data_IF_809748021498
#
_entry.id   IF_809748021498
#
_cell.length_a   1.000
_cell.length_b   1.000
_cell.length_c   1.000
_cell.angle_alpha   90.00
_cell.angle_beta   90.00
_cell.angle_gamma   90.00
#
_symmetry.space_group_name_H-M   'P 1'
#
loop_
_entity.id
_entity.type
_entity.pdbx_description
1 polymer ?
#
# COMPACT_ATOMS: atom_id res chain seq x y z
N UNK A 1 -4.63 -28.64 -4.69
CA UNK A 1 -3.91 -26.96 -4.87
C UNK A 1 -2.92 -27.34 -6.49
N UNK A 2 -1.78 -28.22 -6.01
CA UNK A 2 -0.76 -28.40 -7.52
C UNK A 2 -1.91 -29.14 -8.27
N UNK A 3 -2.60 -30.03 -8.55
CA UNK A 3 -3.58 -30.04 -10.04
C UNK A 3 -4.36 -28.89 -10.40
N UNK A 4 -4.71 -28.24 -9.73
CA UNK A 4 -5.35 -27.03 -10.25
C UNK A 4 -4.45 -25.84 -11.00
N UNK A 5 -3.71 -25.66 -10.21
CA UNK A 5 -2.34 -24.65 -10.99
C UNK A 5 -2.17 -25.23 -12.23
N UNK A 6 -1.35 -26.76 -12.59
CA UNK A 6 -1.31 -27.53 -13.97
C UNK A 6 -2.69 -27.42 -15.24
N UNK A 7 -3.43 -27.63 -14.41
CA UNK A 7 -5.09 -27.50 -15.30
C UNK A 7 -5.25 -25.85 -16.13
N UNK A 8 -4.89 -24.67 -15.16
CA UNK A 8 -4.81 -23.40 -15.85
C UNK A 8 -3.73 -22.74 -16.52
N UNK A 9 -2.25 -23.61 -16.33
CA UNK A 9 -1.52 -23.56 -17.35
C UNK A 9 -1.37 -24.25 -18.77
N UNK A 10 -2.05 -25.35 -18.85
CA UNK A 10 -2.70 -26.25 -19.64
C UNK A 10 -3.29 -25.65 -20.98
N UNK A 11 -3.98 -24.94 -20.15
CA UNK A 11 -5.46 -24.48 -20.89
C UNK A 11 -5.07 -23.08 -21.58
N UNK A 12 -3.91 -22.11 -20.92
CA UNK A 12 -2.93 -21.73 -21.75
C UNK A 12 -1.73 -21.69 -22.82
N UNK A 13 -1.28 -23.07 -22.44
CA UNK A 13 -0.50 -23.59 -23.27
C UNK A 13 -1.08 -24.21 -24.57
N UNK A 14 -2.65 -24.48 -24.49
CA UNK A 14 -3.27 -24.96 -25.81
C UNK A 14 -3.21 -23.69 -26.97
N UNK A 15 -2.97 -23.04 -26.40
CA UNK A 15 -3.06 -21.76 -27.46
C UNK A 15 -1.80 -21.48 -28.01
N UNK A 16 -0.56 -21.95 -27.57
CA UNK A 16 0.78 -22.07 -27.95
C UNK A 16 1.21 -22.88 -28.51
N UNK A 17 0.50 -23.84 -29.38
CA UNK A 17 0.80 -25.14 -29.86
C UNK A 17 0.54 -24.43 -31.48
N UNK A 18 0.50 -22.95 -31.61
CA UNK A 18 0.11 -22.49 -33.09
C UNK A 18 1.04 -21.76 -33.34
N UNK A 19 2.29 -21.40 -32.87
CA UNK A 19 3.22 -20.73 -32.81
C UNK A 19 4.34 -21.15 -34.02
N UNK A 20 5.06 -22.21 -33.65
CA UNK A 20 5.61 -22.92 -34.34
C UNK A 20 5.40 -23.38 -36.05
N UNK A 21 4.44 -23.46 -36.46
CA UNK A 21 4.21 -23.88 -37.58
C UNK A 21 4.28 -22.10 -38.73
N UNK A 22 3.69 -21.20 -37.36
CA UNK A 22 3.65 -20.01 -38.64
C UNK A 22 4.98 -19.31 -38.50
N UNK A 23 5.84 -20.11 -37.26
CA UNK A 23 7.64 -19.53 -38.22
C UNK A 23 7.95 -20.19 -38.93
N UNK A 24 7.45 -21.62 -39.26
CA UNK A 24 8.58 -22.16 -40.43
C UNK A 24 8.22 -21.47 -41.90
N UNK A 25 6.81 -21.13 -41.64
CA UNK A 25 6.52 -20.58 -43.06
C UNK A 25 6.88 -18.80 -43.41
N UNK A 26 8.13 -18.47 -42.52
CA UNK A 26 8.54 -17.18 -42.14
C UNK A 26 9.63 -17.25 -42.67
N UNK A 27 10.45 -18.34 -42.50
CA UNK A 27 11.93 -18.44 -42.72
C UNK A 27 12.49 -18.59 -44.86
N UNK A 28 11.44 -18.69 -45.92
CA UNK A 28 11.82 -18.58 -47.19
C UNK A 28 11.63 -16.70 -46.91
N UNK A 29 11.48 -15.85 -46.26
CA UNK A 29 11.38 -14.65 -46.76
C UNK A 29 13.05 -14.02 -46.49
N UNK A 30 13.79 -14.04 -47.19
CA UNK A 30 15.17 -12.95 -47.45
C UNK A 30 15.36 -11.72 -46.78
N UNK A 31 15.93 -11.33 -46.06
CA UNK A 31 15.90 -9.94 -45.62
C UNK A 31 16.70 -9.17 -46.19
N UNK A 32 16.50 -8.09 -47.18
CA UNK A 32 17.66 -7.31 -47.59
C UNK A 32 18.33 -6.33 -46.74
N UNK A 33 19.18 -6.44 -46.51
CA UNK A 33 20.21 -5.42 -45.52
C UNK A 33 20.31 -3.80 -46.65
N UNK A 34 19.70 -2.89 -45.85
CA UNK A 34 20.01 -1.91 -46.05
C UNK A 34 20.99 -0.92 -44.87
N UNK A 35 22.02 -0.60 -44.98
CA UNK A 35 23.22 0.00 -44.49
C UNK A 35 22.45 1.58 -44.79
N UNK A 36 22.40 2.56 -43.76
CA UNK A 36 22.63 3.27 -43.58
C UNK A 36 22.05 4.82 -42.35
N UNK A 37 22.82 5.02 -41.50
CA UNK A 37 22.76 6.60 -41.06
C UNK A 37 22.35 7.33 -40.70
N UNK A 38 22.50 7.69 -39.17
CA UNK A 38 22.15 8.61 -38.03
C UNK A 38 22.10 9.79 -39.04
N UNK A 39 21.18 10.55 -38.88
CA UNK A 39 21.68 12.19 -38.33
C UNK A 39 20.97 12.66 -37.18
N UNK A 40 21.85 13.31 -36.54
CA UNK A 40 21.76 14.16 -35.11
C UNK A 40 20.87 15.45 -35.78
N UNK A 41 19.73 15.72 -35.19
CA UNK A 41 19.60 17.15 -34.93
C UNK A 41 18.58 17.51 -33.78
N UNK A 42 19.38 17.82 -32.85
CA UNK A 42 19.22 18.70 -31.55
C UNK A 42 18.68 19.86 -31.88
N UNK A 43 16.96 20.52 -32.25
CA UNK A 43 16.54 21.80 -32.11
C UNK A 43 16.47 21.78 -30.95
N UNK A 44 17.80 22.95 -30.12
CA UNK A 44 17.50 23.97 -29.11
C UNK A 44 16.63 24.60 -29.14
N UNK A 45 15.21 24.32 -28.17
CA UNK A 45 14.43 25.68 -28.60
C UNK A 45 14.74 26.24 -27.61
N UNK A 46 15.09 27.72 -27.55
CA UNK A 46 15.78 28.97 -26.86
C UNK A 46 14.22 29.75 -26.02
N UNK A 47 13.59 28.98 -25.44
CA UNK A 47 12.97 29.55 -24.08
C UNK A 47 13.49 31.23 -24.00
N UNK A 48 12.85 32.48 -24.95
CA UNK A 48 13.18 33.88 -24.65
C UNK A 48 12.10 34.33 -23.44
N UNK A 49 12.68 34.91 -22.37
CA UNK A 49 12.10 34.94 -21.24
C UNK A 49 12.06 37.30 -21.68
N UNK A 50 10.95 37.72 -21.28
CA UNK A 50 10.57 39.30 -21.38
C UNK A 50 11.50 39.61 -20.46
N UNK A 51 12.02 40.40 -20.84
CA UNK A 51 12.46 41.54 -19.65
C UNK A 51 11.90 42.35 -19.28
N UNK A 52 11.68 42.37 -18.07
CA UNK A 52 10.91 43.00 -16.92
C UNK A 52 11.25 44.60 -17.13
N UNK A 53 10.67 45.31 -17.93
CA UNK A 53 10.94 46.93 -18.09
C UNK A 53 11.12 47.28 -16.10
N UNK A 54 12.16 48.38 -16.10
CA UNK A 54 12.89 48.69 -14.75
C UNK A 54 11.98 49.97 -14.03
N UNK A 55 11.03 49.09 -13.47
CA UNK A 55 9.80 50.49 -12.39
C UNK A 55 11.26 51.27 -12.23
N UNK A 56 11.13 53.22 -12.37
CA UNK A 56 11.59 53.67 -11.67
C UNK A 56 10.96 54.09 -10.18
N UNK A 57 11.46 53.39 -9.33
CA UNK A 57 11.41 53.67 -7.59
C UNK A 57 11.77 55.44 -7.35
N UNK A 58 10.54 56.63 -7.55
CA UNK A 58 10.01 57.92 -7.18
C UNK A 58 11.19 57.49 -5.18
N UNK A 59 12.15 58.53 -5.01
CA UNK A 59 13.12 58.88 -3.43
C UNK A 59 12.08 59.59 -3.03
N UNK A 60 11.21 58.90 -2.01
CA UNK A 60 10.12 59.77 -1.08
C UNK A 60 11.20 59.74 0.21
N UNK A 61 11.76 60.95 0.76
CA UNK A 61 12.67 60.43 1.92
C UNK A 61 11.33 60.06 3.32
N UNK A 62 11.77 59.80 4.18
CA UNK A 62 11.34 59.88 5.28
C UNK A 62 12.18 59.23 6.07
N UNK A 63 13.07 59.55 7.74
CA UNK A 63 13.65 59.04 8.21
C UNK A 63 13.33 58.05 9.03
N UNK A 64 12.80 56.53 8.60
CA UNK A 64 12.87 55.32 9.77
C UNK A 64 14.66 55.33 10.63
N UNK A 65 14.53 55.62 11.80
CA UNK A 65 15.36 55.08 12.47
C UNK A 65 15.48 53.33 12.59
N UNK A 66 15.95 53.01 11.49
CA UNK A 66 16.13 51.09 11.73
C UNK A 66 17.19 51.00 12.76
N UNK A 67 17.07 50.50 13.55
CA UNK A 67 18.37 49.79 14.09
C UNK A 67 18.77 49.17 12.89
N UNK A 68 20.14 49.21 12.70
CA UNK A 68 20.54 48.58 11.66
C UNK A 68 20.44 46.88 11.80
N UNK A 69 19.47 46.45 11.31
CA UNK A 69 19.69 44.55 11.25
C UNK A 69 21.03 44.40 11.16
N UNK A 70 22.21 43.52 11.85
CA UNK A 70 23.45 43.17 11.83
C UNK A 70 22.76 42.02 11.87
N UNK A 71 23.31 41.31 10.33
CA UNK A 71 23.13 40.20 9.75
C UNK A 71 24.02 39.31 10.03
N UNK A 72 24.90 39.57 11.10
CA UNK A 72 26.13 38.86 11.55
C UNK A 72 25.23 38.17 13.01
N UNK A 73 24.36 39.59 13.74
CA UNK A 73 23.74 38.87 14.71
C UNK A 73 22.57 38.08 14.45
N UNK A 74 21.92 38.11 13.42
CA UNK A 74 21.13 36.99 13.13
C UNK A 74 22.07 35.48 12.39
N UNK A 75 23.31 35.63 12.61
CA UNK A 75 24.11 34.36 11.99
C UNK A 75 24.55 34.23 13.47
N UNK A 76 24.34 34.54 14.44
CA UNK A 76 25.31 34.15 15.76
C UNK A 76 24.54 33.10 15.98
N UNK A 77 25.45 32.35 17.18
CA UNK A 77 25.24 30.86 17.71
C UNK A 77 24.28 30.43 18.27
N UNK A 78 23.47 31.85 18.83
CA UNK A 78 21.87 31.11 19.83
C UNK A 78 21.36 32.21 19.30
N UNK A 79 20.12 30.74 18.73
CA UNK A 79 19.10 31.00 18.33
C UNK A 79 17.63 32.17 18.82
N UNK A 80 18.29 31.36 20.51
CA UNK A 80 17.23 32.81 21.12
C UNK A 80 17.34 34.13 21.37
N UNK A 81 18.49 34.71 20.91
CA UNK A 81 18.97 36.07 20.26
C UNK A 81 18.57 36.69 19.20
N UNK A 82 18.82 35.93 18.11
CA UNK A 82 17.85 35.85 16.64
C UNK A 82 16.65 35.78 16.96
N UNK A 83 16.06 35.37 17.93
CA UNK A 83 14.80 35.45 18.09
C UNK A 83 14.10 36.87 18.74
N UNK A 84 14.64 37.21 19.73
CA UNK A 84 14.73 38.55 20.36
C UNK A 84 15.12 39.91 19.57
N UNK A 85 16.17 39.57 18.51
CA UNK A 85 16.06 40.55 17.65
C UNK A 85 15.61 40.49 16.59
N UNK A 86 14.30 39.62 16.21
CA UNK A 86 13.53 39.36 15.22
C UNK A 86 12.34 40.35 15.72
N UNK A 87 12.16 40.30 16.89
CA UNK A 87 10.96 40.95 17.36
C UNK A 87 11.41 42.39 17.75
N UNK A 88 12.20 42.46 18.48
CA UNK A 88 12.82 44.25 18.71
C UNK A 88 12.48 44.86 16.96
N UNK A 89 12.94 44.29 16.02
CA UNK A 89 12.59 44.79 14.50
C UNK A 89 11.29 45.38 14.41
N UNK A 90 10.23 44.44 14.71
CA UNK A 90 9.01 43.95 14.52
C UNK A 90 8.61 43.30 13.14
N UNK A 91 9.52 42.28 13.15
CA UNK A 91 9.18 41.11 11.94
C UNK A 91 7.83 40.68 12.17
N UNK A 92 6.66 40.24 11.43
CA UNK A 92 5.76 39.65 11.81
C UNK A 92 5.89 37.92 12.44
N UNK A 93 5.14 37.35 13.00
CA UNK A 93 5.51 36.51 13.86
C UNK A 93 5.10 35.07 12.93
N UNK A 94 4.55 35.46 11.57
CA UNK A 94 4.67 34.35 10.74
C UNK A 94 5.98 34.07 10.02
N UNK A 95 6.63 35.30 9.58
CA UNK A 95 7.92 35.21 9.40
C UNK A 95 9.11 34.69 10.27
N UNK A 96 9.20 35.31 11.35
CA UNK A 96 9.98 34.89 12.35
C UNK A 96 10.26 33.67 12.47
N UNK A 97 8.92 33.06 12.70
CA UNK A 97 8.83 31.24 12.45
C UNK A 97 9.23 30.79 11.52
N UNK A 98 9.15 30.94 9.93
CA UNK A 98 10.23 30.53 8.67
C UNK A 98 11.45 30.65 9.01
N UNK A 99 11.87 32.12 9.58
CA UNK A 99 13.13 31.95 9.64
C UNK A 99 13.85 31.41 10.48
N UNK A 100 13.40 31.06 11.67
CA UNK A 100 14.03 30.17 12.58
C UNK A 100 13.60 28.86 12.00
N UNK A 101 12.59 28.15 11.88
CA UNK A 101 12.77 27.14 11.17
C UNK A 101 13.86 26.98 10.09
N UNK A 102 13.77 27.62 9.29
CA UNK A 102 15.14 27.30 8.42
C UNK A 102 16.48 27.81 9.09
N UNK A 103 17.11 28.10 9.88
CA UNK A 103 18.05 28.34 10.65
C UNK A 103 18.29 26.25 11.20
N UNK A 104 17.07 26.38 12.03
CA UNK A 104 17.12 25.41 12.80
C UNK A 104 17.08 24.10 11.72
N UNK A 105 16.61 24.01 11.00
CA UNK A 105 16.91 23.17 9.42
C UNK A 105 18.16 22.71 9.05
N UNK A 106 18.81 24.66 8.92
CA UNK A 106 20.09 24.07 8.28
C UNK A 106 20.97 23.89 9.24
N UNK A 107 21.01 23.77 10.55
CA UNK A 107 21.84 23.18 11.81
C UNK A 107 22.00 21.62 11.58
N UNK A 108 20.55 20.74 11.31
CA UNK A 108 20.13 19.74 11.71
C UNK A 108 20.58 19.27 10.46
N UNK A 109 20.30 19.82 9.17
CA UNK A 109 20.56 19.23 7.90
C UNK A 109 21.88 18.35 7.86
N UNK A 110 23.08 18.58 8.49
CA UNK A 110 24.15 17.82 8.62
C UNK A 110 24.33 16.18 8.58
N UNK A 111 23.55 16.45 10.02
CA UNK A 111 23.46 15.43 10.83
C UNK A 111 22.20 14.08 10.18
N UNK A 112 21.02 15.15 9.70
CA UNK A 112 19.96 13.97 8.87
C UNK A 112 20.28 13.68 7.68
N UNK A 113 21.24 14.36 7.03
CA UNK A 113 21.56 13.58 5.80
C UNK A 113 22.78 12.76 6.14
N UNK A 114 23.23 12.26 7.40
CA UNK A 114 24.07 11.16 7.87
C UNK A 114 23.38 10.19 8.08
N UNK A 115 22.27 10.58 8.56
CA UNK A 115 21.16 9.03 9.26
C UNK A 115 20.60 8.85 7.85
N UNK A 116 19.85 9.94 6.88
CA UNK A 116 18.81 9.70 5.56
C UNK A 116 19.71 7.99 5.20
N UNK A 117 19.06 7.37 4.98
CA UNK A 117 19.12 6.18 3.57
C UNK A 117 19.43 6.44 2.31
N UNK A 118 20.50 6.46 1.76
CA UNK A 118 20.52 6.67 0.51
C UNK A 118 20.63 4.79 -0.33
N UNK A 119 20.36 5.52 -1.54
CA UNK A 119 19.81 4.60 -2.65
C UNK A 119 21.01 3.79 -2.48
N UNK A 120 22.12 3.61 -2.54
CA UNK A 120 23.44 2.94 -2.40
C UNK A 120 23.67 2.24 -1.21
N UNK A 121 22.86 2.68 0.11
CA UNK A 121 22.70 2.00 1.23
C UNK A 121 21.98 0.70 1.00
N UNK A 122 20.88 0.26 0.16
CA UNK A 122 20.54 -0.43 -0.51
C UNK A 122 21.11 -1.75 -1.32
N UNK A 123 22.00 -2.43 -0.62
CA UNK A 123 22.35 -3.19 -0.98
C UNK A 123 21.23 -4.91 -1.08
N UNK A 124 20.13 -4.83 -1.64
CA UNK A 124 19.04 -5.54 -1.77
C UNK A 124 19.27 -7.24 -1.45
N UNK A 125 20.65 -7.64 -2.51
CA UNK A 125 21.07 -8.72 -2.16
C UNK A 125 21.98 -8.93 -1.79
N UNK A 126 23.00 -8.24 -0.97
CA UNK A 126 24.04 -8.76 0.00
C UNK A 126 23.45 -8.25 1.67
N UNK A 127 22.29 -7.32 2.26
CA UNK A 127 22.55 -7.07 3.87
C UNK A 127 22.60 -8.14 4.35
N UNK A 128 23.49 -8.35 5.14
CA UNK A 128 23.48 -9.09 6.23
C UNK A 128 22.54 -8.90 7.14
N UNK A 129 22.31 -9.36 8.28
CA UNK A 129 20.89 -9.18 9.42
C UNK A 129 21.93 -8.41 10.29
N UNK A 130 23.30 -7.92 10.60
CA UNK A 130 23.76 -6.77 11.17
C UNK A 130 23.30 -5.50 10.53
N UNK A 131 22.60 -5.30 9.42
CA UNK A 131 22.08 -4.47 8.52
C UNK A 131 20.85 -3.83 9.08
N UNK A 132 20.40 -4.55 9.41
CA UNK A 132 18.92 -4.41 9.91
C UNK A 132 19.16 -3.79 11.41
N UNK A 133 19.82 -4.15 12.41
CA UNK A 133 20.33 -3.88 13.89
C UNK A 133 21.04 -2.34 13.66
N UNK A 134 22.12 -1.83 12.65
CA UNK A 134 22.15 -0.62 12.43
C UNK A 134 21.09 0.25 11.28
N UNK A 135 20.31 -0.52 10.63
CA UNK A 135 19.22 0.14 10.38
C UNK A 135 18.09 0.93 11.24
N UNK A 136 18.06 -0.25 12.37
CA UNK A 136 17.33 0.13 13.61
C UNK A 136 17.71 1.38 14.52
N UNK A 137 18.80 0.94 14.94
CA UNK A 137 19.87 2.33 15.48
C UNK A 137 19.59 3.56 14.86
N UNK A 138 20.46 3.30 13.41
CA UNK A 138 19.51 5.01 12.85
C UNK A 138 18.36 5.49 12.25
N UNK A 139 17.52 4.76 12.66
CA UNK A 139 16.15 5.41 12.19
C UNK A 139 15.58 5.72 14.28
N UNK A 140 16.38 5.44 15.09
CA UNK A 140 16.35 5.35 16.32
C UNK A 140 17.15 7.11 16.97
N UNK A 141 18.11 7.03 16.14
CA UNK A 141 19.10 8.38 16.23
C UNK A 141 18.37 9.04 15.31
N UNK A 142 17.46 9.26 13.91
CA UNK A 142 16.78 9.99 13.50
C UNK A 142 15.38 10.59 14.35
N UNK A 143 14.99 9.59 14.94
CA UNK A 143 13.51 9.77 15.91
C UNK A 143 13.74 10.59 16.64
N UNK A 144 14.71 10.42 17.63
CA UNK A 144 15.79 11.28 18.40
C UNK A 144 15.98 12.50 17.93
N UNK A 145 16.88 13.04 16.62
CA UNK A 145 16.99 13.89 16.27
C UNK A 145 15.91 15.18 16.00
N UNK A 146 14.59 14.50 15.52
CA UNK A 146 13.54 14.86 15.55
C UNK A 146 13.14 15.50 16.75
N UNK A 147 13.04 14.79 17.52
CA UNK A 147 12.53 15.16 19.03
C UNK A 147 13.31 16.59 19.78
N UNK A 148 14.74 16.28 19.60
CA UNK A 148 15.08 17.22 19.25
C UNK A 148 15.11 18.59 19.45
N UNK A 149 14.77 18.37 17.62
CA UNK A 149 14.24 19.40 16.62
C UNK A 149 13.12 20.25 17.23
N UNK A 150 12.19 19.47 17.38
CA UNK A 150 10.87 19.63 18.44
C UNK A 150 11.16 20.29 19.50
N UNK A 151 11.80 20.10 20.37
CA UNK A 151 11.76 19.98 21.81
C UNK A 151 12.58 22.10 21.99
N UNK A 152 13.37 21.91 20.67
CA UNK A 152 14.59 23.40 20.13
C UNK A 152 13.46 24.47 19.66
N UNK A 153 12.47 24.06 18.92
CA UNK A 153 11.30 24.68 18.34
C UNK A 153 10.30 25.25 19.08
N UNK A 154 10.15 24.83 20.18
CA UNK A 154 9.05 24.82 21.40
C UNK A 154 9.35 25.67 22.10
N UNK A 155 10.58 25.30 22.33
CA UNK A 155 11.42 26.17 23.47
C UNK A 155 12.01 27.73 22.94
N UNK A 156 11.90 27.89 21.35
CA UNK A 156 12.44 29.24 20.93
C UNK A 156 10.96 30.28 20.78
N UNK A 157 10.16 29.28 20.14
CA UNK A 157 8.92 29.95 19.80
C UNK A 157 7.96 29.63 20.55
N UNK A 158 7.48 28.90 21.86
CA UNK A 158 6.45 29.04 22.72
C UNK A 158 5.56 28.55 21.90
N UNK A 159 5.71 28.65 20.80
CA UNK A 159 4.39 27.80 19.95
C UNK A 159 4.48 26.25 19.50
N UNK A 160 4.05 25.29 19.59
CA UNK A 160 4.04 23.98 18.97
C UNK A 160 3.68 23.85 16.92
N UNK A 161 5.17 24.28 16.74
CA UNK A 161 5.28 24.73 15.20
C UNK A 161 4.88 23.17 14.52
N UNK A 162 3.75 23.14 13.67
CA UNK A 162 4.00 22.13 12.86
C UNK A 162 4.52 21.15 12.41
N UNK A 163 5.58 20.37 12.92
CA UNK A 163 7.20 20.17 11.55
C UNK A 163 6.29 18.77 11.09
N UNK A 164 6.49 18.66 9.76
CA UNK A 164 6.35 17.83 8.76
C UNK A 164 7.34 16.25 8.75
N UNK A 165 7.42 15.68 9.71
CA UNK A 165 8.18 14.35 9.78
C UNK A 165 7.99 13.58 8.63
N UNK A 166 9.05 13.03 8.20
CA UNK A 166 9.58 12.30 6.71
C UNK A 166 8.24 11.44 6.97
N UNK A 167 7.46 10.77 6.05
CA UNK A 167 6.34 9.73 6.36
C UNK A 167 7.41 8.20 6.22
N UNK A 168 8.37 7.96 5.68
CA UNK A 168 9.45 6.77 6.23
C UNK A 168 9.49 6.37 7.43
N UNK A 169 9.40 7.73 8.66
CA UNK A 169 9.85 7.92 10.21
C UNK A 169 8.18 8.31 10.67
N UNK A 170 7.23 8.86 10.32
CA UNK A 170 6.31 8.82 10.98
C UNK A 170 5.20 7.29 10.64
N UNK A 171 5.02 6.81 12.26
CA UNK A 171 4.53 5.95 12.62
C UNK A 171 2.96 5.89 12.04
N UNK A 172 2.67 5.08 11.07
CA UNK A 172 1.83 5.18 10.25
C UNK A 172 0.60 5.15 10.85
N UNK A 173 0.67 4.13 12.11
CA UNK A 173 -0.42 3.85 12.88
C UNK A 173 -0.84 4.86 14.11
N UNK A 174 0.05 5.56 14.09
CA UNK A 174 -0.12 6.91 15.12
C UNK A 174 -0.67 8.08 14.43
N UNK A 175 -0.61 8.14 13.51
CA UNK A 175 -1.23 9.52 12.26
C UNK A 175 -2.81 8.70 11.62
N UNK A 176 -3.44 7.46 11.97
CA UNK A 176 -4.64 7.16 12.30
C UNK A 176 -5.25 6.84 13.51
N UNK A 177 -4.60 7.12 14.64
CA UNK A 177 -5.04 7.15 16.20
C UNK A 177 -5.22 8.86 15.73
N UNK A 178 -4.31 9.91 15.55
CA UNK A 178 -4.13 11.48 16.26
C UNK A 178 -5.99 11.88 15.37
N UNK A 179 -6.38 11.27 14.07
CA UNK A 179 -7.41 11.65 13.37
C UNK A 179 -8.05 10.74 13.42
N UNK A 180 -8.79 9.41 14.53
CA UNK A 180 -9.52 9.22 15.23
C UNK A 180 -9.94 9.91 16.20
N UNK A 181 -8.71 10.70 17.07
CA UNK A 181 -8.95 11.15 18.45
C UNK A 181 -9.65 12.83 18.03
N UNK A 182 -9.25 13.61 16.72
CA UNK A 182 -9.99 14.48 16.08
C UNK A 182 -11.40 14.15 16.22
N UNK A 183 -11.96 13.46 15.71
CA UNK A 183 -13.56 13.26 15.20
C UNK A 183 -14.16 13.20 16.69
N UNK A 184 -13.63 12.70 17.27
CA UNK A 184 -14.53 12.75 18.43
C UNK A 184 -14.96 13.93 19.46
N UNK A 185 -15.38 14.34 20.27
CA UNK A 185 -16.16 15.59 20.99
C UNK A 185 -15.24 15.91 21.41
N UNK A 186 -14.94 17.56 21.98
CA UNK A 186 -13.39 18.07 22.23
C UNK A 186 -13.90 17.65 23.89
N UNK A 187 -15.00 17.68 24.47
CA UNK A 187 -14.55 17.05 25.97
C UNK A 187 -14.32 15.62 26.15
N UNK A 188 -13.81 14.44 25.52
CA UNK A 188 -13.46 13.16 25.29
C UNK A 188 -12.16 13.15 24.98
N UNK A 189 -11.62 14.13 23.91
CA UNK A 189 -10.52 14.22 23.49
C UNK A 189 -9.22 14.28 24.07
N UNK A 190 -9.28 14.82 25.47
CA UNK A 190 -8.25 14.43 26.21
C UNK A 190 -7.99 13.40 27.14
N UNK A 191 -8.79 13.35 27.56
CA UNK A 191 -9.22 11.48 28.05
C UNK A 191 -9.03 10.61 27.14
N UNK A 192 -8.75 10.21 25.94
CA UNK A 192 -8.78 9.49 25.35
C UNK A 192 -7.79 9.02 24.66
N UNK A 193 -6.91 10.79 24.24
CA UNK A 193 -5.16 10.87 24.10
C UNK A 193 -4.50 10.15 25.48
N UNK A 194 -4.73 10.43 26.59
CA UNK A 194 -4.05 10.22 27.69
C UNK A 194 -4.19 8.47 27.85
N UNK A 195 -5.53 8.00 27.62
CA UNK A 195 -5.28 6.81 27.63
C UNK A 195 -4.61 5.76 26.64
N UNK A 196 -4.09 6.74 25.51
CA UNK A 196 -4.01 6.16 24.05
C UNK A 196 -1.98 6.32 24.83
N UNK A 197 -1.48 7.43 25.12
CA UNK A 197 -0.41 7.99 25.43
C UNK A 197 0.21 6.78 26.54
N UNK A 198 -0.92 6.28 27.84
CA UNK A 198 -0.28 5.62 28.40
C UNK A 198 0.29 4.31 28.04
N UNK A 199 -1.32 3.43 27.30
CA UNK A 199 -1.36 2.48 26.40
C UNK A 199 0.53 2.30 25.63
N UNK A 200 0.63 2.99 24.71
CA UNK A 200 1.86 3.38 23.96
C UNK A 200 3.46 3.30 25.15
N UNK A 201 3.63 4.17 25.99
CA UNK A 201 4.15 4.14 26.96
C UNK A 201 4.67 2.64 27.80
N UNK A 202 3.65 1.84 27.93
CA UNK A 202 3.63 0.66 28.56
C UNK A 202 4.26 -0.16 27.24
N UNK A 203 3.86 -0.42 25.94
CA UNK A 203 4.16 -0.42 24.78
C UNK A 203 5.54 -0.68 24.36
N UNK A 204 5.99 0.40 24.62
CA UNK A 204 7.69 0.80 24.10
C UNK A 204 8.25 0.73 25.11
N UNK A 205 7.99 0.59 26.55
CA UNK A 205 8.95 0.11 27.70
C UNK A 205 8.94 -1.59 27.30
N UNK A 206 8.02 -2.36 26.59
CA UNK A 206 7.84 -3.62 26.77
C UNK A 206 8.79 -3.82 25.31
N UNK A 207 8.88 -3.40 24.35
CA UNK A 207 9.72 -3.68 23.03
C UNK A 207 10.95 -3.09 23.88
N UNK A 208 11.39 -1.71 24.36
CA UNK A 208 12.47 -2.22 24.83
C UNK A 208 13.14 -2.81 25.37
N UNK A 209 12.68 -3.82 26.09
CA UNK A 209 13.31 -4.42 27.08
C UNK A 209 13.11 -5.53 26.50
N UNK A 210 12.49 -5.92 25.19
CA UNK A 210 12.89 -7.27 24.39
C UNK A 210 13.45 -7.16 23.18
N UNK A 211 14.07 -6.04 22.90
CA UNK A 211 14.48 -5.47 21.58
C UNK A 211 13.79 -5.94 20.71
N UNK A 212 12.22 -5.29 20.83
CA UNK A 212 11.35 -6.52 19.22
C UNK A 212 11.05 -7.87 19.47
N UNK A 213 11.75 -8.44 19.98
CA UNK A 213 11.90 -9.94 20.10
C UNK A 213 10.77 -10.41 20.90
N UNK A 214 9.26 -10.53 21.23
CA UNK A 214 8.11 -10.69 21.81
C UNK A 214 8.45 -12.55 22.27
N UNK A 215 9.01 -12.94 23.76
CA UNK A 215 8.77 -13.52 24.47
C UNK A 215 7.37 -13.97 24.23
N UNK A 216 6.69 -15.27 24.50
CA UNK A 216 5.69 -16.29 24.77
C UNK A 216 4.77 -15.24 25.96
N UNK A 217 5.50 -14.85 27.01
CA UNK A 217 4.97 -14.48 28.39
C UNK A 217 4.60 -12.98 27.97
N UNK A 218 5.23 -12.10 26.87
CA UNK A 218 5.26 -10.70 26.24
C UNK A 218 4.21 -10.99 25.34
N UNK A 219 3.44 -12.08 24.75
CA UNK A 219 2.55 -11.66 23.72
C UNK A 219 1.43 -11.79 24.79
N UNK A 220 1.58 -12.48 25.98
CA UNK A 220 0.49 -12.58 27.15
C UNK A 220 0.23 -11.15 27.58
N UNK A 221 1.58 -10.20 27.92
CA UNK A 221 1.35 -8.77 28.31
C UNK A 221 0.68 -7.81 27.18
N UNK A 222 1.30 -8.13 26.53
CA UNK A 222 0.69 -7.13 25.13
C UNK A 222 -1.03 -7.70 25.02
N UNK A 223 -1.51 -8.86 25.19
CA UNK A 223 -2.71 -9.33 25.08
C UNK A 223 -3.28 -8.59 26.39
N UNK A 224 -2.98 -8.31 27.78
CA UNK A 224 -3.67 -7.81 28.70
C UNK A 224 -3.60 -6.56 28.64
N UNK A 225 -2.37 -5.69 28.19
CA UNK A 225 -2.43 -3.99 27.61
C UNK A 225 -3.39 -3.32 27.01
N UNK A 226 -3.95 -4.61 25.74
CA UNK A 226 -4.85 -4.18 24.65
C UNK A 226 -6.20 -4.31 25.36
N UNK A 227 -6.67 -5.66 26.26
CA UNK A 227 -7.44 -5.51 27.13
C UNK A 227 -8.14 -4.09 27.90
N UNK A 228 -6.78 -4.12 28.68
CA UNK A 228 -6.87 -2.84 29.74
C UNK A 228 -7.58 -1.67 28.93
N UNK A 229 -6.78 -1.26 27.77
CA UNK A 229 -6.76 -0.24 27.05
C UNK A 229 -8.17 0.42 26.33
N UNK A 230 -9.04 -0.72 26.09
CA UNK A 230 -10.11 -0.89 25.61
C UNK A 230 -11.10 -1.00 26.75
N UNK A 231 -10.72 -1.14 27.76
CA UNK A 231 -11.64 -1.93 28.90
C UNK A 231 -11.99 -0.12 29.17
N UNK A 232 -10.67 0.53 29.30
CA UNK A 232 -10.32 2.11 29.44
C UNK A 232 -11.42 3.33 28.65
N UNK A 233 -11.47 2.81 27.41
CA UNK A 233 -11.55 3.40 26.41
C UNK A 233 -13.57 3.35 26.93
N UNK A 234 -13.99 2.35 26.93
CA UNK A 234 -15.00 1.70 27.13
C UNK A 234 -15.94 2.87 28.25
N UNK A 235 -15.17 3.34 29.06
CA UNK A 235 -15.58 3.80 30.13
C UNK A 235 -15.78 5.53 29.71
N UNK A 236 -14.42 5.89 29.01
CA UNK A 236 -15.53 7.18 28.44
C UNK A 236 -16.18 7.39 27.02
N UNK A 237 -15.82 6.26 26.33
CA UNK A 237 -16.19 6.43 25.31
C UNK A 237 -18.01 5.14 25.25
N UNK A 238 -18.88 5.93 24.07
CA UNK A 238 -20.37 4.64 24.04
C UNK A 238 -20.04 3.54 23.22
N UNK A 239 -20.91 2.95 23.47
CA UNK A 239 -20.74 1.56 22.59
C UNK A 239 -20.22 1.71 21.25
N UNK A 240 -21.23 2.67 20.56
CA UNK A 240 -21.32 2.79 19.33
C UNK A 240 -19.64 4.06 18.89
N UNK A 241 -19.10 4.62 19.76
CA UNK A 241 -18.66 5.74 19.33
C UNK A 241 -16.96 4.95 20.00
N UNK A 242 -16.93 3.99 20.07
CA UNK A 242 -15.78 3.39 21.01
C UNK A 242 -15.76 2.08 19.22
N UNK A 243 -16.54 1.77 18.41
CA UNK A 243 -17.00 0.51 17.50
C UNK A 243 -16.23 1.20 16.18
N UNK A 244 -16.40 3.03 16.14
CA UNK A 244 -16.29 3.79 14.92
C UNK A 244 -14.61 4.20 15.38
N UNK A 245 -14.30 4.54 16.55
CA UNK A 245 -12.57 4.42 16.74
C UNK A 245 -11.84 3.16 16.69
N UNK A 246 -12.86 1.88 17.15
CA UNK A 246 -11.60 0.76 16.54
C UNK A 246 -11.78 -0.16 15.08
N UNK A 247 -12.78 0.49 14.34
CA UNK A 247 -12.94 0.47 13.01
C UNK A 247 -11.66 1.81 12.14
N UNK A 248 -11.54 2.37 12.98
CA UNK A 248 -10.31 3.91 12.31
C UNK A 248 -9.40 3.38 12.47
N UNK A 249 -8.98 2.87 13.85
CA UNK A 249 -7.79 2.65 14.38
C UNK A 249 -6.81 0.34 14.25
N UNK A 250 -8.00 -0.03 13.72
CA UNK A 250 -7.78 -1.35 13.90
C UNK A 250 -6.64 -1.60 12.71
N UNK A 251 -6.72 -2.96 12.62
CA UNK A 251 -5.11 -3.63 11.63
C UNK A 251 -6.70 -4.23 10.67
N UNK A 252 -7.64 -5.09 11.90
CA UNK A 252 -8.76 -5.83 10.53
C UNK A 252 -9.57 -5.19 9.98
N UNK A 253 -9.96 -3.84 10.32
CA UNK A 253 -10.54 -3.09 8.94
C UNK A 253 -10.18 -2.80 8.08
N UNK A 254 -8.75 -2.96 7.59
CA UNK A 254 -7.73 -3.09 6.44
C UNK A 254 -8.06 -4.66 6.07
N UNK A 255 -8.08 -5.90 6.74
CA UNK A 255 -8.21 -6.96 6.28
C UNK A 255 -9.48 -7.16 5.82
N UNK A 256 -10.44 -6.42 6.43
CA UNK A 256 -12.16 -6.77 5.94
C UNK A 256 -12.27 -5.64 4.67
N UNK A 257 -11.74 -4.47 4.73
CA UNK A 257 -11.79 -4.15 3.49
C UNK A 257 -11.30 -4.60 2.71
N UNK A 258 -10.09 -5.23 2.33
CA UNK A 258 -8.94 -6.05 1.02
C UNK A 258 -10.25 -7.61 1.13
N UNK A 259 -10.64 -8.33 1.77
CA UNK A 259 -11.72 -9.15 1.52
C UNK A 259 -12.24 -8.51 0.59
N UNK A 260 -13.04 -7.72 1.22
CA UNK A 260 -14.55 -6.96 0.29
C UNK A 260 -14.34 -5.84 -0.89
N UNK A 261 -12.60 -6.15 -1.74
CA UNK A 261 -12.26 -5.42 -2.20
C UNK A 261 -13.19 -5.89 -3.93
N UNK A 262 -14.21 -4.95 -4.26
CA UNK A 262 -14.78 -4.86 -5.17
C UNK A 262 -16.47 -4.98 -4.80
N UNK A 263 -16.66 -4.86 -3.72
CA UNK A 263 -18.41 -5.11 -3.42
C UNK A 263 -18.27 -3.83 -2.60
N UNK A 264 -17.71 -2.77 -2.59
CA UNK A 264 -18.20 -1.26 -1.88
C UNK A 264 -19.19 -1.51 -0.80
N UNK A 265 -18.78 -2.08 0.44
CA UNK A 265 -19.47 -2.36 1.29
C UNK A 265 -19.84 -0.75 1.66
N UNK A 266 -20.87 -0.46 2.47
CA UNK A 266 -21.41 0.04 3.15
C UNK A 266 -21.12 0.21 4.66
N UNK A 267 -21.34 1.41 5.46
CA UNK A 267 -20.93 1.31 6.73
C UNK A 267 -21.12 0.60 7.78
N UNK A 268 -22.58 0.32 7.54
CA UNK A 268 -23.35 -0.63 8.29
C UNK A 268 -23.15 -2.33 8.15
N UNK A 269 -22.81 -2.40 6.91
CA UNK A 269 -22.14 -4.17 6.67
C UNK A 269 -20.33 -3.98 7.24
N UNK A 270 -19.69 -2.60 7.13
CA UNK A 270 -18.79 -2.86 7.60
C UNK A 270 -18.87 -3.08 9.53
N UNK A 271 -19.61 -2.34 9.36
CA UNK A 271 -19.88 -2.26 11.24
C UNK A 271 -20.05 -4.32 11.62
N UNK A 272 -20.95 -4.68 10.99
CA UNK A 272 -21.40 -5.88 11.05
C UNK A 272 -20.45 -6.92 11.20
N UNK A 273 -19.68 -7.18 10.00
CA UNK A 273 -18.61 -7.66 9.51
C UNK A 273 -17.53 -7.35 10.94
N UNK A 274 -16.94 -6.40 10.89
CA UNK A 274 -15.99 -5.97 12.19
C UNK A 274 -16.33 -6.27 13.81
N UNK A 275 -17.71 -6.45 13.69
CA UNK A 275 -18.07 -7.40 15.43
C UNK A 275 -17.84 -8.56 15.39
N UNK A 276 -18.15 -9.09 14.26
CA UNK A 276 -18.38 -10.58 14.12
C UNK A 276 -16.45 -10.87 14.29
N UNK A 277 -15.87 -10.39 13.05
CA UNK A 277 -14.46 -10.95 13.03
C UNK A 277 -13.53 -10.23 14.50
N UNK A 278 -14.16 -9.38 15.29
CA UNK A 278 -13.53 -9.05 16.78
C UNK A 278 -13.81 -10.00 17.61
N UNK A 279 -14.85 -10.55 17.26
CA UNK A 279 -15.01 -11.80 18.83
C UNK A 279 -14.30 -13.00 18.10
N UNK A 280 -14.41 -13.74 16.95
CA UNK A 280 -13.35 -14.52 16.61
C UNK A 280 -11.60 -14.06 16.90
N UNK A 281 -11.41 -12.87 17.06
CA UNK A 281 -10.15 -12.26 16.88
C UNK A 281 -9.59 -12.26 18.80
N UNK A 282 -10.75 -12.08 19.42
CA UNK A 282 -10.30 -11.73 20.99
C UNK A 282 -10.38 -13.02 21.61
N UNK A 283 -11.14 -13.68 21.34
CA UNK A 283 -11.70 -14.60 22.31
C UNK A 283 -10.16 -15.81 22.19
N UNK A 284 -9.40 -16.55 21.22
CA UNK A 284 -7.94 -16.79 21.56
C UNK A 284 -6.99 -16.65 21.15
N UNK A 285 -6.64 -15.65 20.26
CA UNK A 285 -5.72 -15.44 19.12
C UNK A 285 -4.72 -15.15 19.62
N UNK A 286 -4.33 -14.28 20.47
CA UNK A 286 -2.83 -13.66 21.39
C UNK A 286 -2.55 -14.67 22.24
N UNK A 287 -2.83 -15.66 22.83
CA UNK A 287 -2.87 -16.66 23.91
C UNK A 287 -1.98 -18.01 23.52
N UNK A 288 -2.88 -18.24 22.27
CA UNK A 288 -2.77 -19.06 21.04
C UNK A 288 -1.01 -18.70 20.47
N UNK A 289 -1.08 -17.58 20.27
CA UNK A 289 0.62 -16.87 19.63
C UNK A 289 2.00 -16.37 20.64
N UNK A 290 1.27 -16.55 22.35
CA UNK A 290 2.50 -17.07 23.10
C UNK A 290 2.82 -18.45 23.21
N UNK A 291 2.40 -19.43 22.97
CA UNK A 291 2.59 -20.78 22.70
C UNK A 291 3.01 -21.19 21.71
N UNK A 292 2.99 -20.58 20.68
CA UNK A 292 3.42 -20.73 18.88
C UNK A 292 2.73 -19.92 18.14
N UNK A 293 4.17 -19.39 17.87
CA UNK A 293 3.94 -17.89 16.72
C UNK A 293 3.59 -18.84 15.67
N UNK A 294 3.89 -19.67 14.77
CA UNK A 294 3.00 -20.59 13.74
C UNK A 294 1.59 -20.56 13.88
N UNK A 295 1.09 -20.87 14.92
CA UNK A 295 -0.48 -20.62 15.24
C UNK A 295 -0.83 -19.26 15.06
N UNK A 296 -0.25 -18.15 14.97
CA UNK A 296 -0.77 -16.97 14.76
C UNK A 296 -0.99 -16.85 13.35
N UNK A 297 0.21 -17.25 12.41
CA UNK A 297 0.26 -17.44 10.93
C UNK A 297 -1.38 -17.96 10.51
N UNK A 298 -1.63 -19.34 11.47
CA UNK A 298 -2.59 -20.24 11.24
C UNK A 298 -3.56 -19.52 11.31
N UNK A 299 -3.79 -19.05 12.35
CA UNK A 299 -5.50 -18.34 12.54
C UNK A 299 -5.60 -17.11 12.01
N UNK A 300 -4.78 -15.96 11.56
CA UNK A 300 -4.43 -15.00 10.60
C UNK A 300 -5.17 -15.84 9.31
N UNK A 301 -5.04 -17.15 8.69
CA UNK A 301 -5.05 -17.77 7.77
C UNK A 301 -6.79 -18.16 8.05
N UNK A 302 -6.62 -18.62 8.92
CA UNK A 302 -8.19 -19.20 9.41
C UNK A 302 -9.19 -18.00 8.99
N UNK A 303 -8.88 -16.50 9.60
CA UNK A 303 -9.44 -15.41 9.93
C UNK A 303 -9.47 -14.86 8.42
N UNK A 304 -8.43 -15.11 7.41
CA UNK A 304 -8.65 -14.63 5.98
C UNK A 304 -9.95 -15.71 5.51
N UNK A 305 -9.71 -16.47 5.69
CA UNK A 305 -10.37 -17.77 5.30
C UNK A 305 -12.05 -17.67 5.43
N UNK A 306 -12.08 -17.40 6.73
CA UNK A 306 -13.45 -17.35 7.44
C UNK A 306 -14.21 -15.59 6.29
N UNK A 307 -13.37 -14.58 6.38
CA UNK A 307 -13.57 -13.11 5.53
C UNK A 307 -13.43 -13.56 4.30
N UNK A 308 -13.61 -14.70 3.56
CA UNK A 308 -13.11 -15.28 1.99
C UNK A 308 -14.95 -15.79 1.78
N UNK A 309 -15.01 -16.91 2.78
CA UNK A 309 -15.88 -17.61 2.53
C UNK A 309 -16.86 -17.94 3.51
N UNK A 310 -17.27 -16.59 4.13
CA UNK A 310 -17.82 -17.19 5.25
C UNK A 310 -19.70 -16.58 5.28
N UNK A 311 -20.49 -17.52 5.45
CA UNK A 311 -21.81 -17.04 5.64
C UNK A 311 -21.89 -15.73 6.09
N UNK A 312 -21.41 -15.24 7.09
CA UNK A 312 -21.64 -13.83 7.65
C UNK A 312 -20.86 -12.85 6.41
N UNK A 313 -20.50 -13.32 5.43
CA UNK A 313 -20.19 -12.42 4.38
C UNK A 313 -21.20 -12.35 3.30
N UNK A 314 -21.73 -13.52 2.73
CA UNK A 314 -22.95 -13.84 2.45
C UNK A 314 -24.35 -13.08 2.72
N UNK A 315 -24.36 -12.96 4.10
CA UNK A 315 -25.34 -12.35 5.07
C UNK A 315 -25.49 -11.32 5.34
N UNK A 316 -24.76 -10.52 5.39
CA UNK A 316 -24.43 -8.83 5.02
C UNK A 316 -24.25 -8.55 3.72
N UNK A 317 -23.96 -8.84 2.80
CA UNK A 317 -23.44 -8.61 1.30
C UNK A 317 -25.09 -8.97 0.44
N UNK A 318 -25.70 -9.96 0.95
CA UNK A 318 -26.89 -10.53 0.43
C UNK A 318 -26.09 -11.00 -0.99
N UNK A 319 -27.00 -12.60 -1.13
CA UNK A 319 -26.84 -13.23 -2.61
C UNK A 319 -26.13 -12.64 -3.55
N UNK A 320 -26.65 -12.06 -3.99
CA UNK A 320 -25.94 -11.24 -5.56
C UNK A 320 -24.71 -10.85 -5.64
N UNK A 321 -24.14 -9.76 -4.25
CA UNK A 321 -23.29 -8.96 -4.31
C UNK A 321 -22.14 -9.69 -4.20
N UNK A 322 -22.44 -11.11 -2.68
CA UNK A 322 -21.83 -12.06 -2.75
C UNK A 322 -21.21 -12.74 -4.10
N UNK A 323 -22.26 -13.14 -5.20
CA UNK A 323 -21.42 -13.76 -6.47
C UNK A 323 -20.36 -13.15 -6.58
N UNK A 324 -20.66 -11.59 -7.11
CA UNK A 324 -19.89 -10.72 -8.12
C UNK A 324 -18.68 -10.60 -6.82
N UNK A 325 -19.07 -10.57 -5.48
CA UNK A 325 -17.24 -10.74 -4.93
C UNK A 325 -16.65 -11.75 -4.97
N UNK A 326 -17.38 -13.21 -5.14
CA UNK A 326 -16.35 -14.11 -5.60
C UNK A 326 -15.83 -14.17 -6.86
N UNK A 327 -16.79 -13.88 -8.13
CA UNK A 327 -16.34 -13.49 -9.30
C UNK A 327 -15.36 -12.71 -9.35
N UNK A 328 -14.94 -11.46 -8.53
CA UNK A 328 -13.96 -10.89 -8.75
C UNK A 328 -12.78 -11.26 -8.44
N UNK A 329 -12.84 -12.08 -7.22
CA UNK A 329 -11.48 -12.71 -6.82
C UNK A 329 -11.18 -13.86 -7.93
N UNK A 330 -12.03 -14.10 -8.61
CA UNK A 330 -11.20 -15.35 -9.37
C UNK A 330 -10.12 -14.78 -10.46
N UNK A 331 -9.26 -15.39 -10.79
CA UNK A 331 -7.74 -14.98 -11.41
C UNK A 331 -8.77 -15.22 -13.24
N UNK A 332 -9.63 -15.78 -13.43
CA UNK A 332 -10.11 -15.96 -14.59
C UNK A 332 -10.86 -14.98 -14.95
N UNK A 333 -11.98 -14.48 -14.15
CA UNK A 333 -12.48 -13.02 -14.65
C UNK A 333 -11.18 -11.78 -14.29
N UNK A 334 -10.27 -11.75 -13.33
CA UNK A 334 -9.50 -10.42 -13.79
C UNK A 334 -8.80 -10.73 -14.59
N UNK A 335 -8.40 -11.91 -15.52
CA UNK A 335 -8.21 -11.66 -16.44
C UNK A 335 -8.62 -11.37 -17.86
N UNK A 336 -10.22 -12.17 -17.97
CA UNK A 336 -11.19 -11.63 -18.24
C UNK A 336 -11.63 -10.02 -18.84
N UNK A 337 -11.44 -9.16 -17.41
CA UNK A 337 -12.06 -8.19 -17.58
C UNK A 337 -10.83 -7.03 -17.75
N UNK A 338 -9.48 -7.27 -17.61
CA UNK A 338 -8.28 -6.58 -18.19
C UNK A 338 -8.34 -6.84 -19.66
N UNK A 339 -8.20 -8.00 -20.40
CA UNK A 339 -8.54 -8.11 -21.62
C UNK A 339 -9.64 -7.42 -22.50
N UNK A 340 -10.56 -7.61 -21.77
CA UNK A 340 -12.05 -7.04 -22.47
C UNK A 340 -11.79 -5.45 -22.44
N UNK A 341 -11.48 -5.50 -20.70
CA UNK A 341 -10.87 -3.15 -21.17
C UNK A 341 -10.04 -2.67 -21.90
N UNK A 342 -9.05 -3.76 -22.36
CA UNK A 342 -8.03 -3.52 -23.23
C UNK A 342 -8.32 -3.66 -24.33
N UNK A 343 -9.36 -4.49 -25.00
CA UNK A 343 -9.62 -4.60 -26.29
C UNK A 343 -11.13 -3.31 -26.35
N UNK A 344 -11.30 -2.22 -25.56
CA UNK A 344 -12.43 -1.40 -25.37
C UNK A 344 -14.06 -2.18 -25.30
N UNK A 345 -14.29 -2.88 -24.61
CA UNK A 345 -15.47 -3.58 -24.34
C UNK A 345 -15.93 -3.30 -23.07
N UNK A 346 -17.58 -3.27 -22.88
CA UNK A 346 -17.68 -3.63 -21.34
C UNK A 346 -17.75 -4.47 -20.41
N UNK A 347 -18.17 -4.24 -19.31
CA UNK A 347 -17.83 -5.07 -18.17
C UNK A 347 -19.01 -6.76 -18.53
N UNK A 348 -19.85 -6.37 -19.39
CA UNK A 348 -20.63 -7.75 -19.44
C UNK A 348 -20.23 -8.66 -20.90
N UNK A 349 -19.29 -8.08 -21.40
CA UNK A 349 -18.39 -8.75 -22.75
C UNK A 349 -17.31 -9.45 -21.80
N UNK A 350 -16.72 -9.07 -20.44
CA UNK A 350 -15.78 -9.61 -19.34
C UNK A 350 -16.97 -10.49 -18.64
N UNK A 351 -18.39 -10.80 -17.93
CA UNK A 351 -19.25 -11.32 -17.55
C UNK A 351 -18.99 -12.70 -18.81
N UNK A 352 -19.50 -11.94 -19.76
CA UNK A 352 -19.83 -13.22 -20.74
C UNK A 352 -18.57 -14.54 -20.44
N UNK A 353 -17.63 -13.67 -20.99
CA UNK A 353 -16.48 -14.08 -21.50
C UNK A 353 -15.53 -15.32 -20.37
N UNK A 354 -15.95 -15.25 -18.88
CA UNK A 354 -15.57 -15.45 -17.69
C UNK A 354 -16.44 -16.64 -17.68
N UNK A 355 -17.93 -16.50 -18.29
CA UNK A 355 -18.91 -17.90 -17.64
C UNK A 355 -18.57 -18.53 -18.99
N UNK A 356 -18.46 -18.41 -20.09
CA UNK A 356 -17.66 -19.32 -21.14
C UNK A 356 -16.71 -20.10 -20.78
N UNK A 357 -15.63 -19.22 -20.28
CA UNK A 357 -13.93 -19.59 -19.65
C UNK A 357 -14.21 -20.69 -18.56
N UNK A 358 -15.42 -20.58 -17.74
CA UNK A 358 -15.96 -21.19 -16.44
C UNK A 358 -16.31 -22.37 -16.86
N UNK A 359 -16.73 -22.42 -17.67
CA UNK A 359 -17.67 -23.57 -18.30
C UNK A 359 -16.76 -24.70 -19.01
N UNK A 360 -16.00 -24.30 -20.00
CA UNK A 360 -15.23 -25.15 -20.38
C UNK A 360 -13.61 -25.60 -19.82
N UNK A 361 -13.71 -24.81 -18.80
CA UNK A 361 -12.48 -25.77 -17.42
C UNK A 361 -13.70 -27.12 -16.67
N UNK A 362 -15.20 -26.42 -16.54
CA UNK A 362 -15.87 -27.45 -15.67
C UNK A 362 -15.58 -28.65 -16.52
N UNK A 363 -15.80 -28.99 -17.57
CA UNK A 363 -16.26 -29.87 -18.98
C UNK A 363 -15.31 -30.36 -18.91
N UNK A 364 -13.56 -29.60 -19.06
CA UNK A 364 -12.27 -30.46 -18.89
C UNK A 364 -12.29 -31.33 -17.71
N UNK A 365 -12.08 -30.54 -16.47
CA UNK A 365 -11.84 -31.22 -15.38
C UNK A 365 -12.95 -32.27 -15.43
N UNK A 366 -14.17 -32.19 -15.66
CA UNK A 366 -15.10 -33.44 -15.41
C UNK A 366 -14.55 -34.55 -16.28
N UNK A 367 -14.11 -34.17 -17.30
CA UNK A 367 -13.90 -35.33 -18.27
C UNK A 367 -12.40 -35.86 -17.93
N UNK A 368 -11.26 -34.76 -17.73
CA UNK A 368 -10.28 -35.60 -17.21
C UNK A 368 -9.95 -36.13 -15.76
N UNK A 369 -10.91 -36.09 -15.05
CA UNK A 369 -11.41 -36.54 -13.60
C UNK A 369 -11.72 -38.51 -14.10
N UNK A 370 -11.62 -38.67 -15.35
CA UNK A 370 -11.46 -40.06 -15.87
C UNK A 370 -9.84 -40.37 -15.97
N UNK A 371 -9.78 -41.73 -14.67
CA UNK A 371 -8.32 -42.11 -15.05
C UNK A 371 -8.03 -42.82 -15.86
N UNK A 372 -8.78 -43.35 -17.08
CA UNK A 372 -8.49 -44.43 -17.91
C UNK A 372 -7.95 -43.21 -19.00
N UNK A 373 -7.98 -42.16 -19.62
CA UNK A 373 -8.07 -41.13 -20.59
C UNK A 373 -5.95 -41.52 -20.85
N UNK A 374 -5.70 -42.04 -21.59
CA UNK A 374 -4.64 -41.90 -22.36
C UNK A 374 -4.22 -40.41 -22.56
N UNK A 375 -2.87 -39.95 -22.79
CA UNK A 375 -2.02 -38.71 -22.71
C UNK A 375 -2.65 -37.99 -24.13
N UNK A 376 -2.78 -39.29 -25.15
CA UNK A 376 -3.43 -38.71 -26.80
C UNK A 376 -5.00 -38.24 -26.36
N UNK A 377 -5.53 -39.24 -26.01
CA UNK A 377 -6.94 -38.83 -25.71
C UNK A 377 -7.17 -37.60 -24.99
N UNK A 378 -6.29 -37.17 -23.49
CA UNK A 378 -6.32 -35.95 -23.19
C UNK A 378 -5.81 -34.74 -24.04
N UNK A 379 -4.72 -34.76 -24.51
CA UNK A 379 -4.35 -34.13 -25.96
C UNK A 379 -5.77 -33.40 -26.87
N UNK A 380 -6.16 -34.51 -27.34
CA UNK A 380 -7.40 -34.59 -28.10
C UNK A 380 -8.77 -33.42 -27.57
N UNK A 381 -8.93 -34.10 -26.42
CA UNK A 381 -10.02 -33.00 -25.02
C UNK A 381 -9.61 -32.25 -25.12
N UNK A 382 -8.43 -31.49 -25.22
CA UNK A 382 -8.48 -30.14 -24.87
C UNK A 382 -8.35 -29.54 -26.00
N UNK A 383 -7.81 -30.13 -27.36
CA UNK A 383 -7.73 -28.99 -28.78
C UNK A 383 -9.89 -29.17 -29.05
N UNK A 384 -10.65 -30.22 -29.05
CA UNK A 384 -11.69 -30.06 -28.95
C UNK A 384 -12.60 -28.89 -28.42
N UNK A 385 -11.87 -29.21 -26.68
CA UNK A 385 -13.03 -28.36 -25.96
C UNK A 385 -12.41 -26.63 -26.35
N UNK A 386 -11.14 -26.28 -26.44
CA UNK A 386 -10.08 -25.18 -26.67
C UNK A 386 -11.16 -24.03 -27.81
N UNK A 387 -11.12 -25.49 -29.27
CA UNK A 387 -11.80 -24.82 -30.50
C UNK A 387 -13.45 -24.78 -30.20
N UNK A 388 -14.35 -25.42 -29.53
CA UNK A 388 -15.86 -25.12 -29.17
C UNK A 388 -15.77 -24.05 -28.25
N UNK A 389 -14.81 -23.91 -27.51
CA UNK A 389 -14.54 -22.29 -26.78
C UNK A 389 -14.19 -21.10 -27.44
N UNK A 390 -13.30 -21.74 -28.29
CA UNK A 390 -13.13 -20.49 -29.36
C UNK A 390 -14.28 -19.76 -30.37
N UNK A 391 -15.05 -20.66 -30.72
CA UNK A 391 -16.12 -20.29 -31.75
C UNK A 391 -17.32 -19.79 -30.67
N UNK A 392 -17.43 -20.50 -29.17
CA UNK A 392 -18.93 -19.65 -28.77
C UNK A 392 -18.02 -18.10 -28.40
N UNK A 393 -16.48 -18.07 -27.86
CA UNK A 393 -15.97 -16.52 -27.64
C UNK A 393 -16.49 -15.92 -28.78
N UNK A 394 -16.37 -16.40 -30.16
CA UNK A 394 -16.29 -15.54 -31.37
C UNK A 394 -17.93 -14.96 -32.11
N UNK A 395 -18.81 -15.91 -31.63
CA UNK A 395 -20.24 -15.86 -31.38
C UNK A 395 -20.73 -14.78 -30.46
N UNK A 396 -19.95 -14.85 -29.30
CA UNK A 396 -20.19 -14.07 -28.17
C UNK A 396 -20.31 -12.44 -28.10
N UNK A 397 -18.53 -11.88 -28.61
CA UNK A 397 -18.01 -10.89 -28.78
C UNK A 397 -18.39 -10.92 -30.00
N UNK A 398 -18.23 -11.41 -31.18
CA UNK A 398 -18.29 -10.49 -32.69
C UNK A 398 -16.97 -10.82 -33.13
N UNK A 399 -17.24 -10.71 -34.42
CA UNK A 399 -16.07 -11.07 -35.36
C UNK A 399 -15.10 -9.64 -35.18
N UNK A 400 -14.93 -8.64 -34.93
CA UNK A 400 -14.21 -7.90 -34.72
C UNK A 400 -13.91 -7.47 -33.36
N UNK A 401 -14.50 -7.66 -32.12
CA UNK A 401 -14.22 -7.65 -30.88
C UNK A 401 -13.50 -9.06 -30.84
N UNK A 402 -13.82 -10.13 -31.35
CA UNK A 402 -12.97 -11.75 -31.57
C UNK A 402 -10.85 -11.65 -32.14
N UNK A 403 -11.33 -10.40 -32.87
CA UNK A 403 -9.60 -9.71 -33.67
C UNK A 403 -8.81 -9.46 -32.60
N UNK A 404 -9.72 -8.47 -31.89
CA UNK A 404 -9.00 -7.64 -31.15
C UNK A 404 -8.79 -8.47 -30.01
N UNK A 405 -9.65 -9.20 -29.47
CA UNK A 405 -9.47 -10.17 -28.21
C UNK A 405 -8.15 -11.22 -28.05
N UNK A 406 -7.96 -11.79 -29.50
CA UNK A 406 -7.31 -13.10 -29.73
C UNK A 406 -5.42 -12.28 -30.21
N UNK A 407 -6.14 -10.83 -30.77
CA UNK A 407 -4.64 -10.08 -30.93
C UNK A 407 -4.06 -9.57 -29.64
N UNK A 408 -5.10 -9.57 -28.46
CA UNK A 408 -4.43 -9.56 -26.85
C UNK A 408 -4.29 -10.63 -26.62
N UNK A 409 -4.28 -11.62 -26.75
CA UNK A 409 -4.31 -12.94 -25.94
C UNK A 409 -2.84 -13.41 -26.65
N UNK A 410 -2.32 -13.29 -27.92
CA UNK A 410 -1.25 -13.25 -28.64
C UNK A 410 -0.11 -12.65 -28.05
N UNK A 411 -0.49 -11.44 -27.77
CA UNK A 411 0.79 -10.23 -27.24
C UNK A 411 0.78 -10.32 -25.73
N UNK A 412 -0.37 -10.71 -24.61
CA UNK A 412 -0.36 -10.95 -23.42
C UNK A 412 0.99 -11.93 -23.09
N UNK A 413 2.17 -10.93 -22.28
CA UNK A 413 3.52 -11.79 -21.86
C UNK A 413 2.68 -13.30 -21.37
N UNK A 414 3.03 -14.33 -21.77
CA UNK A 414 2.82 -15.56 -21.28
C UNK A 414 3.78 -15.47 -19.99
N UNK A 415 2.83 -16.16 -18.64
CA UNK A 415 3.52 -16.06 -17.78
C UNK A 415 4.78 -16.88 -17.57
N UNK A 416 5.78 -16.18 -18.24
CA UNK A 416 7.38 -17.15 -18.43
C UNK A 416 7.09 -17.95 -17.18
N UNK A 417 8.25 -19.30 -17.33
CA UNK A 417 8.19 -20.33 -17.12
C UNK A 417 8.42 -20.18 -15.62
N UNK A 418 7.95 -20.66 -14.54
CA UNK A 418 8.45 -19.97 -13.36
C UNK A 418 9.15 -21.38 -12.93
N UNK A 419 10.52 -20.89 -12.80
CA UNK A 419 12.10 -22.17 -12.79
C UNK A 419 11.36 -22.92 -11.40
N UNK A 420 10.95 -23.91 -11.51
CA UNK A 420 10.88 -24.59 -10.45
C UNK A 420 12.52 -25.09 -9.85
N UNK A 421 13.48 -24.42 -9.62
CA UNK A 421 13.93 -24.68 -8.81
C UNK A 421 13.92 -25.39 -7.53
N UNK A 422 13.70 -26.88 -8.36
CA UNK A 422 13.82 -27.67 -6.87
C UNK A 422 14.86 -28.77 -6.39
N UNK A 423 15.60 -29.11 -5.49
CA UNK A 423 17.06 -28.74 -5.20
C UNK A 423 17.77 -29.45 -5.65
#
# INVERSE_FOLDING_TARGET
>A
MRAMIVILLAVDAALAVYLPIALYRRTQAAPVYSDGQTPATTTREQVVFPRRSAIKLAKSGSPRQKGALDWQLLSSANLHNCVAALRAVGCPDATTIDIIVAEVNRRFAARERALRFRYEDYDLWNAPAATTRGRMERQIQLRELYAEKRALLKELLGVDVPFEIPGALADRTQSKYDAAIQQLPESKREQVQSIHENYRAKVEKLKARTLNFLEPEDFTELDRLKKERRQALGQVLTADELLDFDLKTSNLTGMIRSALAGAQPTEAELRELFKHVQRLYDEPSLLTAAQDPSAVMASLGDLQRELQNSEIVKAVLGEQRYADLQRSRDPLYQTALRVTAQAGLDADSAVRLYDLQRAAQQELQSQLANPQLSNEQRQQLFREIGEKTKRAIQQTLGEENFRRYDQIQRLAPSPGPVKTRIP
#
